data_IF_309378411617
#
_entry.id   IF_309378411617
#
_cell.length_a   1.000
_cell.length_b   1.000
_cell.length_c   1.000
_cell.angle_alpha   90.00
_cell.angle_beta   90.00
_cell.angle_gamma   90.00
#
_symmetry.space_group_name_H-M   'P 1'
#
loop_
_entity.id
_entity.type
_entity.pdbx_description
1 polymer ?
#
# COMPACT_ATOMS: atom_id res chain seq x y z
N UNK A 1 2.03 -17.63 -1.09
CA UNK A 1 2.36 -16.60 -1.82
C UNK A 1 1.41 -16.33 -3.09
N UNK A 2 0.92 -14.93 -3.14
CA UNK A 2 -0.31 -14.35 -3.96
C UNK A 2 0.14 -14.44 -5.52
N UNK A 3 -0.25 -15.36 -6.01
CA UNK A 3 -0.28 -15.51 -7.82
C UNK A 3 -0.06 -13.99 -8.52
N UNK A 4 -0.42 -12.76 -7.99
CA UNK A 4 -0.05 -11.76 -8.74
C UNK A 4 1.32 -11.39 -8.48
N UNK A 5 1.72 -11.41 -7.53
CA UNK A 5 2.92 -10.99 -6.69
C UNK A 5 4.18 -11.79 -7.33
N UNK A 6 3.52 -13.02 -7.72
CA UNK A 6 4.75 -13.61 -8.40
C UNK A 6 4.79 -13.37 -9.77
N UNK A 7 3.78 -12.81 -10.49
CA UNK A 7 3.70 -12.16 -11.71
C UNK A 7 4.36 -11.18 -12.00
N UNK A 8 4.46 -10.26 -11.13
CA UNK A 8 5.14 -9.17 -10.66
C UNK A 8 7.00 -9.29 -10.42
N UNK A 9 7.05 -10.42 -9.60
CA UNK A 9 8.28 -11.23 -9.88
C UNK A 9 8.61 -11.47 -10.95
N UNK A 10 8.29 -11.92 -12.17
CA UNK A 10 8.96 -12.36 -13.43
C UNK A 10 9.51 -11.12 -14.51
N UNK A 11 9.27 -10.05 -14.41
CA UNK A 11 10.01 -8.45 -14.94
C UNK A 11 11.06 -8.50 -14.56
N UNK A 12 11.45 -8.96 -13.16
CA UNK A 12 13.04 -9.03 -12.30
C UNK A 12 13.88 -9.24 -13.77
N UNK A 13 13.46 -10.71 -14.87
CA UNK A 13 14.00 -11.09 -15.96
C UNK A 13 15.27 -9.97 -16.63
N UNK A 14 14.32 -9.08 -16.65
CA UNK A 14 14.70 -7.86 -17.47
C UNK A 14 16.25 -7.51 -17.00
N UNK A 15 17.35 -7.64 -17.90
CA UNK A 15 18.49 -6.92 -17.41
C UNK A 15 18.98 -5.68 -16.42
N UNK A 16 19.63 -5.30 -15.93
CA UNK A 16 19.99 -3.88 -15.62
C UNK A 16 19.19 -3.10 -14.58
N UNK A 17 17.47 -3.31 -14.82
CA UNK A 17 16.56 -2.89 -14.02
C UNK A 17 15.30 -3.45 -13.93
N UNK A 18 15.39 -4.66 -14.25
CA UNK A 18 14.25 -5.65 -13.88
C UNK A 18 13.94 -5.96 -12.30
N UNK A 19 14.99 -6.10 -11.33
CA UNK A 19 14.75 -6.11 -10.05
C UNK A 19 14.21 -4.73 -9.19
N UNK A 20 14.94 -3.69 -10.14
CA UNK A 20 13.98 -2.28 -9.84
C UNK A 20 12.18 -1.97 -9.66
N UNK A 21 12.41 -2.29 -11.28
CA UNK A 21 10.85 -2.67 -11.63
C UNK A 21 9.85 -3.64 -11.17
N UNK A 22 10.74 -4.70 -10.63
CA UNK A 22 9.54 -5.60 -10.17
C UNK A 22 9.92 -5.54 -8.39
N UNK A 23 10.53 -4.76 -7.95
CA UNK A 23 10.70 -4.06 -6.69
C UNK A 23 9.63 -3.46 -6.36
N UNK A 24 9.59 -2.49 -7.60
CA UNK A 24 8.50 -1.67 -7.19
C UNK A 24 7.35 -1.57 -7.53
N UNK A 25 7.03 -2.23 -8.42
CA UNK A 25 5.81 -3.31 -8.92
C UNK A 25 5.01 -3.85 -7.28
N UNK A 26 5.61 -5.23 -6.69
CA UNK A 26 5.61 -5.79 -5.78
C UNK A 26 5.22 -4.62 -4.42
N UNK A 27 6.42 -3.70 -4.30
CA UNK A 27 6.16 -2.90 -3.24
C UNK A 27 4.40 -2.08 -3.19
N UNK A 28 4.02 -1.44 -4.36
CA UNK A 28 3.15 -0.78 -4.53
C UNK A 28 2.05 -1.75 -4.51
N UNK A 29 2.43 -3.04 -4.88
CA UNK A 29 0.88 -4.00 -4.76
C UNK A 29 0.42 -4.50 -3.29
N UNK A 30 1.85 -5.01 -2.50
CA UNK A 30 1.87 -5.36 -0.93
C UNK A 30 1.83 -4.33 -0.44
N UNK A 31 2.25 -2.91 -0.22
CA UNK A 31 2.50 -1.82 0.29
C UNK A 31 2.75 -1.99 2.05
N UNK A 32 3.45 -3.28 1.64
CA UNK A 32 4.70 -3.67 3.30
C UNK A 32 5.53 -4.13 2.74
N UNK A 33 6.64 -3.53 3.47
CA UNK A 33 8.24 -4.11 3.34
C UNK A 33 8.39 -5.35 3.84
N UNK A 34 7.87 -5.66 5.20
CA UNK A 34 8.21 -7.56 5.03
C UNK A 34 7.54 -8.04 4.33
N UNK A 35 6.26 -8.14 3.81
CA UNK A 35 5.90 -9.00 2.83
C UNK A 35 6.71 -8.44 1.46
N UNK A 36 6.88 -7.16 1.51
CA UNK A 36 8.05 -7.03 -0.16
C UNK A 36 9.25 -8.02 -0.17
N UNK A 37 9.66 -8.12 1.12
CA UNK A 37 11.09 -8.48 1.62
C UNK A 37 11.16 -10.18 1.25
N UNK A 38 10.24 -11.01 1.11
CA UNK A 38 9.83 -12.44 0.65
C UNK A 38 9.62 -12.57 -0.78
N UNK A 39 9.49 -11.40 -1.74
CA UNK A 39 9.52 -11.73 -2.93
C UNK A 39 10.94 -11.54 -3.52
N UNK A 40 11.60 -10.40 -2.42
CA UNK A 40 12.86 -9.69 -3.62
C UNK A 40 14.10 -10.76 -3.69
N UNK A 41 14.48 -11.95 -2.96
CA UNK A 41 15.48 -12.80 -3.30
C UNK A 41 14.87 -13.68 -4.59
N UNK A 42 13.93 -13.72 -5.03
CA UNK A 42 13.46 -14.17 -6.14
C UNK A 42 13.57 -13.47 -7.36
N UNK A 43 13.35 -11.86 -7.59
CA UNK A 43 13.58 -10.86 -8.43
C UNK A 43 14.80 -10.84 -8.78
N UNK A 44 15.70 -10.82 -7.46
CA UNK A 44 17.11 -10.23 -7.53
C UNK A 44 17.86 -11.54 -8.15
N UNK A 45 17.27 -12.82 -7.49
CA UNK A 45 18.03 -13.93 -8.44
C UNK A 45 17.92 -14.07 -9.76
N UNK A 46 16.92 -13.68 -10.21
CA UNK A 46 16.59 -13.90 -11.51
C UNK A 46 17.04 -12.94 -12.32
N UNK A 47 16.97 -11.29 -12.01
CA UNK A 47 17.79 -10.01 -12.62
C UNK A 47 19.53 -10.34 -12.49
N UNK A 48 19.59 -10.92 -11.57
CA UNK A 48 21.19 -11.02 -11.31
C UNK A 48 21.52 -12.24 -12.22
N UNK A 49 21.39 -13.38 -13.02
CA UNK A 49 20.95 -13.77 -13.45
C UNK A 49 21.27 -13.48 -15.30
N UNK A 50 20.56 -13.12 -15.59
CA UNK A 50 19.88 -12.51 -17.04
C UNK A 50 20.98 -11.27 -16.82
N UNK A 51 21.88 -10.04 -16.14
CA UNK A 51 22.38 -9.52 -15.73
C UNK A 51 24.04 -9.95 -15.75
N UNK A 52 23.71 -11.05 -15.44
CA UNK A 52 25.86 -11.92 -15.48
C UNK A 52 25.53 -11.97 -16.93
N UNK A 53 25.04 -12.75 -17.41
CA UNK A 53 24.94 -13.30 -19.12
C UNK A 53 25.21 -12.24 -19.64
N UNK A 54 24.44 -11.41 -19.58
CA UNK A 54 24.72 -10.12 -20.79
C UNK A 54 26.22 -9.53 -20.58
N UNK A 55 26.33 -9.19 -19.11
CA UNK A 55 27.50 -8.00 -18.74
C UNK A 55 29.16 -8.64 -19.08
N UNK A 56 28.65 -10.28 -18.89
CA UNK A 56 30.29 -10.92 -19.13
C UNK A 56 30.50 -11.26 -20.52
N UNK A 57 29.57 -11.26 -21.36
CA UNK A 57 29.85 -11.24 -22.65
C UNK A 57 29.87 -9.35 -23.78
N UNK A 58 29.39 -8.85 -22.97
CA UNK A 58 29.57 -7.24 -23.61
C UNK A 58 30.48 -6.66 -22.71
N UNK A 59 30.60 -6.17 -21.18
CA UNK A 59 30.85 -5.16 -20.39
C UNK A 59 31.86 -5.97 -19.56
N UNK A 60 32.75 -6.98 -19.69
CA UNK A 60 33.63 -7.79 -18.42
C UNK A 60 34.24 -6.63 -17.73
N UNK A 61 34.78 -5.98 -17.60
CA UNK A 61 35.35 -5.17 -17.29
C UNK A 61 34.76 -4.29 -15.76
N UNK A 62 33.09 -4.56 -16.01
CA UNK A 62 32.43 -3.52 -14.98
C UNK A 62 31.18 -4.66 -14.16
N UNK A 63 31.66 -5.70 -14.95
CA UNK A 63 30.13 -6.76 -14.35
C UNK A 63 30.24 -7.01 -12.23
N UNK A 64 31.27 -6.75 -11.84
CA UNK A 64 31.15 -6.76 -10.25
C UNK A 64 30.29 -5.06 -10.24
N UNK A 65 30.90 -3.98 -10.31
CA UNK A 65 29.77 -2.98 -10.46
C UNK A 65 28.59 -2.81 -10.48
N UNK A 66 27.98 -3.62 -12.13
CA UNK A 66 26.58 -3.71 -12.39
C UNK A 66 25.83 -5.12 -12.08
N UNK A 67 26.71 -5.73 -11.43
CA UNK A 67 25.77 -6.71 -10.30
C UNK A 67 25.26 -6.23 -8.77
N UNK A 68 26.36 -5.72 -8.10
CA UNK A 68 26.36 -4.81 -6.74
C UNK A 68 24.65 -3.69 -7.23
N UNK A 69 25.07 -3.27 -7.61
CA UNK A 69 23.77 -2.34 -7.79
C UNK A 69 22.52 -2.66 -8.53
N UNK A 70 22.67 -4.01 -9.56
CA UNK A 70 21.45 -4.55 -9.20
C UNK A 70 20.81 -5.76 -7.91
N UNK A 71 22.08 -5.91 -7.63
CA UNK A 71 21.55 -6.51 -6.12
C UNK A 71 21.17 -5.43 -5.02
N UNK A 72 21.20 -4.33 -4.82
CA UNK A 72 21.33 -3.05 -3.64
C UNK A 72 19.89 -2.22 -4.15
N UNK A 73 19.38 -1.82 -5.67
CA UNK A 73 18.67 -1.27 -5.93
C UNK A 73 17.06 -1.47 -5.35
N UNK A 74 16.83 -2.82 -5.40
CA UNK A 74 15.56 -3.19 -5.07
C UNK A 74 15.56 -2.98 -3.34
N UNK A 75 16.32 -3.03 -3.07
CA UNK A 75 16.21 -2.80 -1.28
C UNK A 75 15.97 -1.77 -1.04
N UNK A 76 16.91 -0.56 -1.71
CA UNK A 76 16.63 0.84 -1.53
C UNK A 76 14.97 1.68 -2.09
N UNK A 77 14.53 0.68 -3.57
CA UNK A 77 13.51 1.30 -3.98
C UNK A 77 12.61 0.56 -2.95
N UNK A 78 12.30 -0.29 -2.23
CA UNK A 78 10.85 -0.94 -1.58
C UNK A 78 10.97 -0.24 -0.25
N UNK A 79 12.51 0.34 0.49
CA UNK A 79 12.58 0.87 1.57
C UNK A 79 11.78 2.43 1.24
N UNK A 80 12.23 2.57 0.38
CA UNK A 80 11.77 3.92 -0.14
C UNK A 80 10.30 4.52 -0.51
N UNK A 81 9.59 3.20 -1.11
CA UNK A 81 8.59 3.03 -0.81
C UNK A 81 7.54 3.06 0.04
N UNK A 82 8.19 1.95 1.03
CA UNK A 82 7.40 1.07 2.26
C UNK A 82 7.38 2.54 2.91
N UNK A 83 8.52 2.95 3.17
CA UNK A 83 8.16 4.08 4.64
C UNK A 83 7.05 5.26 4.60
N UNK A 84 6.68 5.64 2.34
CA UNK A 84 5.69 6.55 2.62
C UNK A 84 4.20 6.02 3.00
N UNK A 85 4.60 4.54 3.57
CA UNK A 85 2.92 3.94 3.70
C UNK A 85 2.99 3.38 5.85
N UNK A 86 4.39 3.67 5.93
CA UNK A 86 4.16 3.49 7.24
C UNK A 86 3.51 3.93 8.21
N UNK A 87 2.28 5.31 8.04
CA UNK A 87 1.56 5.78 8.91
C UNK A 87 0.20 4.81 8.88
N UNK A 88 0.40 3.82 8.56
CA UNK A 88 -0.94 2.76 8.38
C UNK A 88 -0.97 1.87 9.49
N UNK A 89 -1.67 1.60 10.47
CA UNK A 89 -1.61 0.82 11.38
C UNK A 89 -3.32 -0.70 11.29
N UNK A 90 -2.95 -1.50 10.97
CA UNK A 90 -3.91 -2.44 10.81
C UNK A 90 -4.29 -3.16 11.67
N UNK A 91 -5.14 -2.98 12.77
CA UNK A 91 -5.35 -4.57 13.69
C UNK A 91 -6.31 -4.97 13.16
N UNK A 92 -6.21 -6.73 13.02
CA UNK A 92 -6.91 -7.45 12.77
C UNK A 92 -7.45 -8.44 13.90
N UNK A 93 -8.73 -8.92 14.48
CA UNK A 93 -9.42 -9.06 15.58
C UNK A 93 -10.05 -10.43 14.62
N UNK A 94 -10.54 -11.12 15.32
CA UNK A 94 -11.31 -12.22 15.03
C UNK A 94 -12.99 -11.83 14.75
N UNK A 95 -13.47 -10.80 14.77
CA UNK A 95 -15.15 -10.44 14.71
C UNK A 95 -14.65 -8.90 13.38
N UNK A 96 -13.32 -8.28 13.80
CA UNK A 96 -13.54 -7.07 12.88
C UNK A 96 -12.31 -7.04 12.31
N UNK A 97 -11.99 -6.40 11.27
CA UNK A 97 -10.58 -5.52 11.00
C UNK A 97 -10.95 -4.05 11.17
N UNK A 98 -9.83 -3.68 12.11
CA UNK A 98 -10.19 -2.36 12.29
C UNK A 98 -8.70 -1.55 11.39
N UNK A 99 -8.85 -0.89 10.55
CA UNK A 99 -7.66 -0.41 9.54
C UNK A 99 -7.32 1.52 10.20
N UNK A 100 -6.72 1.82 11.15
CA UNK A 100 -6.33 3.12 11.65
C UNK A 100 -5.31 3.52 10.88
N UNK A 101 -6.19 4.94 9.88
CA UNK A 101 -4.99 5.40 8.59
C UNK A 101 -5.04 6.65 9.68
N UNK A 102 -3.90 7.50 9.61
CA UNK A 102 -3.21 8.55 10.06
C UNK A 102 -3.35 9.23 8.78
N UNK A 103 -4.60 10.28 8.32
CA UNK A 103 -4.02 10.97 6.95
C UNK A 103 -3.99 11.83 8.00
N UNK A 104 -2.17 13.23 7.30
CA UNK A 104 -2.53 13.96 7.37
C UNK A 104 -3.19 14.89 6.43
N UNK A 105 -4.36 15.74 6.93
CA UNK A 105 -5.41 16.67 6.13
C UNK A 105 -4.32 18.19 6.28
N UNK A 106 -3.97 18.25 5.17
CA UNK A 106 -3.41 19.66 5.57
C UNK A 106 -4.55 21.11 5.88
N UNK A 107 -4.13 21.68 5.25
CA UNK A 107 -5.35 22.71 5.02
C UNK A 107 -6.58 23.06 4.08
N UNK A 108 -6.83 22.10 3.99
CA UNK A 108 -7.71 21.30 2.90
C UNK A 108 -9.33 21.61 3.45
N UNK A 109 -9.74 22.87 2.97
CA UNK A 109 -11.05 22.90 3.20
C UNK A 109 -12.21 22.19 2.48
N UNK A 110 -13.01 21.88 3.17
CA UNK A 110 -14.06 20.79 2.49
C UNK A 110 -15.24 21.66 2.70
N UNK A 111 -16.11 22.04 1.57
CA UNK A 111 -17.61 22.76 1.77
C UNK A 111 -18.66 22.01 1.88
N UNK A 112 -18.73 20.47 1.94
CA UNK A 112 -19.27 19.42 2.35
C UNK A 112 -18.80 18.46 3.14
N UNK A 113 -19.91 17.72 4.42
CA UNK A 113 -19.08 16.62 5.01
C UNK A 113 -19.31 15.73 4.20
N UNK A 114 -19.91 15.73 3.32
CA UNK A 114 -19.99 13.76 1.93
C UNK A 114 -18.37 14.23 1.23
N UNK A 115 -18.19 15.37 0.75
CA UNK A 115 -17.13 15.22 -0.40
C UNK A 115 -16.07 15.12 0.94
N UNK A 116 -15.67 15.57 1.86
CA UNK A 116 -14.87 15.12 2.98
C UNK A 116 -14.62 13.24 3.51
N UNK A 117 -16.03 12.96 3.32
CA UNK A 117 -15.51 11.50 3.51
C UNK A 117 -15.56 10.94 2.60
N UNK A 118 -16.00 11.16 1.00
CA UNK A 118 -15.43 10.53 -0.05
C UNK A 118 -13.53 10.97 -0.52
N UNK A 119 -13.54 11.68 -0.15
CA UNK A 119 -11.84 12.50 -0.10
C UNK A 119 -10.76 11.45 0.59
N UNK A 120 -11.45 11.35 1.83
CA UNK A 120 -10.58 10.27 3.09
C UNK A 120 -11.23 9.20 2.59
N UNK A 121 -12.01 8.52 2.24
CA UNK A 121 -12.10 7.20 2.01
C UNK A 121 -11.23 6.99 0.77
N UNK A 122 -11.32 7.97 0.02
CA UNK A 122 -10.95 6.85 -1.35
C UNK A 122 -8.91 6.81 -1.40
N UNK A 123 -9.02 7.93 -0.41
CA UNK A 123 -7.33 8.36 0.17
C UNK A 123 -6.99 7.19 1.33
N UNK A 124 -7.79 6.49 2.02
CA UNK A 124 -7.86 5.44 2.98
C UNK A 124 -7.45 4.21 1.76
N UNK A 125 -8.53 3.97 1.05
CA UNK A 125 -9.04 3.13 0.56
C UNK A 125 -7.50 2.80 -0.58
N UNK A 126 -6.80 3.85 -1.06
CA UNK A 126 -5.32 3.76 -1.67
C UNK A 126 -4.35 3.16 -0.50
N UNK A 127 -4.56 3.13 0.26
CA UNK A 127 -3.54 3.02 1.36
C UNK A 127 -4.07 1.49 2.20
N UNK A 128 -4.89 0.82 1.96
CA UNK A 128 -5.55 -0.20 2.48
C UNK A 128 -4.95 -1.63 1.29
N UNK A 129 -4.44 -2.44 2.41
CA UNK A 129 -3.96 -3.86 1.54
C UNK A 129 -4.84 -4.59 1.01
N UNK A 130 -4.24 -5.60 -0.69
CA UNK A 130 -5.28 -6.52 -0.79
C UNK A 130 -4.98 -7.66 0.17
N UNK A 131 -6.23 -8.48 0.51
CA UNK A 131 -7.17 -8.55 -0.27
C UNK A 131 -8.08 -8.10 0.51
N UNK A 132 -8.75 -7.04 1.20
CA UNK A 132 -9.80 -6.09 2.06
C UNK A 132 -10.13 -5.09 1.16
N UNK A 133 -9.12 -4.64 0.37
CA UNK A 133 -9.09 -3.57 -0.79
C UNK A 133 -10.62 -3.69 -1.81
N UNK A 134 -10.40 -5.43 -2.08
CA UNK A 134 -11.83 -5.73 -2.91
C UNK A 134 -12.77 -5.85 -1.96
N UNK A 135 -12.80 -6.38 -0.93
CA UNK A 135 -14.00 -6.39 -0.37
C UNK A 135 -14.97 -4.76 -0.19
N UNK A 136 -13.87 -3.96 0.25
CA UNK A 136 -14.46 -2.51 0.23
C UNK A 136 -14.76 -1.17 -1.01
N UNK A 137 -13.87 -1.96 -2.40
CA UNK A 137 -14.52 -1.36 -3.26
C UNK A 137 -16.09 -1.63 -3.85
N UNK A 138 -16.56 -2.59 -3.60
CA UNK A 138 -17.55 -3.40 -4.03
C UNK A 138 -18.45 -2.97 -3.27
N UNK A 139 -18.69 -1.79 -1.86
CA UNK A 139 -19.81 -1.21 -1.74
C UNK A 139 -21.01 -0.15 -2.40
N UNK A 140 -21.59 -1.14 -2.85
CA UNK A 140 -22.39 -0.34 -3.96
C UNK A 140 -23.98 -0.13 -3.46
N UNK A 141 -24.16 -0.86 -2.27
CA UNK A 141 -25.26 -0.02 -1.18
C UNK A 141 -24.90 0.61 -0.03
N UNK A 142 -24.38 1.65 0.17
CA UNK A 142 -24.04 2.38 1.18
C UNK A 142 -25.50 3.01 1.90
N UNK A 143 -25.65 3.45 2.67
CA UNK A 143 -26.83 3.97 3.45
C UNK A 143 -26.23 6.04 3.42
N UNK A 144 -27.17 6.52 4.26
CA UNK A 144 -27.03 8.02 4.49
C UNK A 144 -25.80 8.08 5.47
N UNK A 145 -24.97 8.84 5.12
CA UNK A 145 -23.47 9.79 6.47
C UNK A 145 -24.51 10.33 7.55
N UNK A 146 -24.30 9.66 8.83
CA UNK A 146 -24.46 10.32 9.77
C UNK A 146 -23.32 10.91 10.25
N UNK A 147 -23.44 12.42 10.48
CA UNK A 147 -22.45 13.01 11.22
C UNK A 147 -22.65 13.23 12.52
N UNK A 148 -21.77 12.37 13.59
CA UNK A 148 -21.71 12.20 14.93
C UNK A 148 -20.46 13.47 15.59
N UNK A 149 -21.39 14.79 16.41
CA UNK A 149 -20.60 15.85 16.71
C UNK A 149 -19.97 15.21 18.16
N UNK A 150 -18.63 15.53 18.61
CA UNK A 150 -18.47 15.00 19.58
C UNK A 150 -17.49 16.23 20.10
N UNK A 151 -16.96 16.49 21.43
CA UNK A 151 -16.27 17.68 22.10
C UNK A 151 -15.05 17.90 21.63
N UNK A 152 -14.54 17.00 21.07
CA UNK A 152 -12.90 17.43 20.06
C UNK A 152 -12.84 16.54 19.09
N UNK A 153 -14.16 15.61 18.44
CA UNK A 153 -13.89 15.28 16.83
C UNK A 153 -15.10 15.02 16.40
N UNK A 154 -15.06 14.87 15.07
CA UNK A 154 -16.36 14.92 14.02
C UNK A 154 -16.43 13.19 13.82
N UNK A 155 -17.43 12.38 14.20
CA UNK A 155 -17.57 11.07 13.71
C UNK A 155 -18.37 11.20 12.55
N UNK A 156 -17.76 10.72 11.40
CA UNK A 156 -18.75 10.50 9.88
C UNK A 156 -18.86 8.76 9.99
N UNK A 157 -20.13 8.60 10.11
CA UNK A 157 -20.10 6.76 9.95
C UNK A 157 -21.27 6.72 9.02
N UNK A 158 -20.51 5.77 8.24
CA UNK A 158 -21.68 5.01 6.90
C UNK A 158 -21.49 3.53 7.22
N UNK A 159 -22.87 3.30 7.05
CA UNK A 159 -22.95 1.76 6.95
C UNK A 159 -23.38 1.39 5.63
N UNK A 160 -22.43 -0.01 4.92
CA UNK A 160 -22.92 -0.59 3.63
C UNK A 160 -22.54 -1.79 3.61
N UNK A 161 -24.33 -2.17 3.93
CA UNK A 161 -24.10 -3.62 4.33
C UNK A 161 -23.69 -4.06 5.58
N UNK A 162 -22.79 -5.00 5.74
CA UNK A 162 -22.25 -5.66 6.61
C UNK A 162 -21.02 -4.85 7.58
N UNK A 163 -20.42 -4.01 6.19
CA UNK A 163 -19.26 -3.10 6.30
C UNK A 163 -19.89 -1.84 7.34
N UNK A 164 -18.95 -1.14 8.45
CA UNK A 164 -19.24 0.00 8.84
C UNK A 164 -18.05 0.90 8.67
N UNK A 165 -18.12 2.12 8.54
CA UNK A 165 -17.04 2.90 8.16
C UNK A 165 -17.48 3.74 8.91
N UNK A 166 -16.47 4.24 9.80
CA UNK A 166 -16.35 5.73 10.71
C UNK A 166 -14.76 6.32 10.27
N UNK A 167 -15.17 7.58 10.17
CA UNK A 167 -13.93 8.71 10.21
C UNK A 167 -13.79 9.34 11.18
N UNK A 168 -13.17 9.19 12.04
CA UNK A 168 -12.65 9.91 13.40
C UNK A 168 -12.03 11.29 13.15
N UNK A 169 -12.14 12.71 12.86
CA UNK A 169 -11.80 13.17 12.35
C UNK A 169 -11.13 14.86 14.01
N UNK A 170 -9.87 14.16 14.34
CA UNK A 170 -9.20 14.49 15.51
C UNK A 170 -8.96 16.47 15.37
N UNK A 171 -9.44 17.28 15.29
CA UNK A 171 -8.84 18.59 15.23
C UNK A 171 -8.42 18.47 13.73
N UNK A 172 -7.19 19.57 13.92
CA UNK A 172 -7.15 20.42 12.13
C UNK A 172 -5.99 19.57 11.73
N UNK A 173 -5.79 18.28 11.97
CA UNK A 173 -4.16 17.86 11.53
C UNK A 173 -3.85 16.35 11.49
N UNK A 174 -5.02 15.46 12.00
CA UNK A 174 -5.34 13.94 12.10
C UNK A 174 -6.54 13.56 12.38
N UNK A 175 -6.73 12.74 10.85
CA UNK A 175 -8.14 12.07 10.38
C UNK A 175 -7.18 10.14 11.04
N UNK A 176 -8.43 10.06 11.97
CA UNK A 176 -7.90 8.06 12.42
C UNK A 176 -9.24 7.93 11.45
N UNK A 177 -9.78 6.79 10.58
CA UNK A 177 -10.36 5.81 9.87
C UNK A 177 -10.19 5.20 10.68
N UNK A 178 -11.51 4.12 10.96
CA UNK A 178 -12.00 3.11 11.63
C UNK A 178 -12.99 2.14 10.76
N UNK A 179 -11.99 1.24 10.05
CA UNK A 179 -12.99 0.57 9.14
C UNK A 179 -13.39 -0.48 9.72
N UNK A 180 -14.99 -0.97 10.39
CA UNK A 180 -14.99 -2.37 10.96
C UNK A 180 -15.51 -2.70 9.74
N UNK A 181 -15.58 -4.67 9.63
CA UNK A 181 -16.32 -5.45 8.67
C UNK A 181 -16.58 -6.49 9.41
N UNK A 182 -17.71 -7.34 9.44
CA UNK A 182 -17.76 -8.03 10.16
C UNK A 182 -17.49 -8.97 9.05
N UNK A 183 -16.76 -10.77 9.88
CA UNK A 183 -15.51 -11.20 8.69
C UNK A 183 -16.22 -12.22 7.92
#
# INVERSE_FOLDING_TARGET
>A
MDRKAIYYTLIGAVPFGGSSISSFMVSRYLRDFTETLRYLPLTIGICLLTTFLITYNYLQSYVAEILVAVAVAPFIIGYVFSSVYENIKVNVSEYYIEVIFKVPVGELKFDNPSEMFNYLFSRSLKKIRPPYYQKLKVLNNCGNLRVVPRENEIVLRKKCGDTQIEIIVRGKRNVDMKVTMSY
#
